data_IF_429621850472
#
_entry.id   IF_429621850472
#
_cell.length_a   1.000
_cell.length_b   1.000
_cell.length_c   1.000
_cell.angle_alpha   90.00
_cell.angle_beta   90.00
_cell.angle_gamma   90.00
#
_symmetry.space_group_name_H-M   'P 1'
#
loop_
_entity.id
_entity.type
_entity.pdbx_description
1 polymer ?
#
# COMPACT_ATOMS: atom_id res chain seq x y z
N UNK A 1 12.32 1.36 12.33
CA UNK A 1 12.36 1.18 11.23
C UNK A 1 12.45 -0.79 11.13
N UNK A 2 10.89 -1.04 9.99
CA UNK A 2 11.55 -2.63 9.70
C UNK A 2 12.30 -3.17 9.14
N UNK A 3 12.49 -4.02 8.98
CA UNK A 3 12.93 -5.35 7.96
C UNK A 3 12.32 -5.23 6.97
N UNK A 4 12.49 -6.08 5.59
CA UNK A 4 11.33 -6.35 4.61
C UNK A 4 10.88 -7.76 5.48
N UNK A 5 11.81 -8.68 5.98
CA UNK A 5 10.92 -9.73 6.62
C UNK A 5 10.27 -9.65 7.80
N UNK A 6 10.62 -8.67 8.53
CA UNK A 6 9.54 -8.13 9.70
C UNK A 6 8.19 -7.51 9.34
N UNK A 7 8.06 -6.66 8.20
CA UNK A 7 7.00 -5.97 7.37
C UNK A 7 6.52 -7.42 6.86
N UNK A 8 6.86 -8.44 6.15
CA UNK A 8 6.27 -9.36 5.67
C UNK A 8 5.39 -10.45 6.51
N UNK A 9 6.27 -10.56 7.45
CA UNK A 9 5.58 -11.09 8.47
C UNK A 9 4.39 -10.46 9.25
N UNK A 10 4.37 -9.18 10.03
CA UNK A 10 3.72 -8.60 9.83
C UNK A 10 2.31 -8.15 9.28
N UNK A 11 2.65 -8.40 7.77
CA UNK A 11 1.32 -8.25 6.83
C UNK A 11 1.01 -9.73 6.79
N UNK A 12 1.65 -10.92 6.98
CA UNK A 12 0.59 -12.02 7.58
C UNK A 12 -0.16 -12.77 8.23
N UNK A 13 -0.16 -11.56 9.35
CA UNK A 13 -1.10 -11.16 10.16
C UNK A 13 -2.69 -10.49 10.20
N UNK A 14 -1.56 -9.51 9.65
CA UNK A 14 -3.18 -8.51 8.68
C UNK A 14 -4.36 -9.18 8.35
N UNK A 15 -5.40 -9.15 8.35
CA UNK A 15 -6.71 -8.89 7.65
C UNK A 15 -7.30 -7.49 7.69
N UNK A 16 -8.60 -8.05 7.22
CA UNK A 16 -9.31 -6.24 6.27
C UNK A 16 -8.76 -5.60 6.24
N UNK A 17 -8.00 -5.17 4.89
CA UNK A 17 -6.97 -4.50 5.28
C UNK A 17 -7.30 -3.24 4.39
N UNK A 18 -6.90 -1.82 4.72
CA UNK A 18 -7.30 -1.05 3.55
C UNK A 18 -5.94 0.10 3.43
N UNK A 19 -5.83 -0.26 2.23
CA UNK A 19 -4.46 0.07 1.62
C UNK A 19 -4.70 2.03 1.46
N UNK A 20 -3.94 2.51 1.70
CA UNK A 20 -3.55 3.98 1.48
C UNK A 20 -2.83 4.59 0.25
N UNK A 21 -2.95 5.23 -0.89
CA UNK A 21 -2.23 6.01 -2.13
C UNK A 21 -2.47 7.58 -1.54
N UNK A 22 -1.18 8.57 -1.67
CA UNK A 22 -1.54 9.91 -1.46
C UNK A 22 -2.50 10.56 -2.80
N UNK A 23 -2.82 11.67 -2.51
CA UNK A 23 -3.33 12.58 -2.76
C UNK A 23 -3.24 12.91 -4.11
N UNK A 24 -2.29 12.79 -4.78
CA UNK A 24 -2.43 12.78 -6.51
C UNK A 24 -1.44 12.02 -7.13
N UNK A 25 -2.79 10.66 -7.33
CA UNK A 25 -1.70 8.92 -7.30
C UNK A 25 -1.21 8.94 -8.53
N UNK A 26 0.05 8.82 -8.25
CA UNK A 26 1.42 8.15 -9.47
C UNK A 26 1.21 6.48 -10.08
N UNK A 27 2.07 6.36 -11.36
CA UNK A 27 2.20 4.79 -10.98
C UNK A 27 3.04 3.90 -10.16
N UNK A 28 3.63 4.63 -9.38
CA UNK A 28 4.76 3.96 -8.13
C UNK A 28 3.42 3.69 -7.24
N UNK A 29 2.58 4.84 -6.46
CA UNK A 29 1.91 4.62 -5.73
C UNK A 29 0.74 3.32 -6.12
N UNK A 30 0.35 3.59 -7.04
CA UNK A 30 -0.85 2.81 -7.49
C UNK A 30 -0.48 1.48 -7.68
N UNK A 31 0.57 1.79 -8.32
CA UNK A 31 1.41 -0.09 -8.92
C UNK A 31 1.50 -0.82 -7.56
N UNK A 32 2.18 -0.20 -6.39
CA UNK A 32 2.54 -0.74 -5.56
C UNK A 32 1.12 -0.91 -4.21
N UNK A 33 0.48 -0.32 -4.01
CA UNK A 33 -1.38 -0.70 -3.78
C UNK A 33 -1.75 -1.52 -4.74
N UNK A 34 -1.91 -1.75 -5.62
CA UNK A 34 -2.73 -3.03 -6.39
C UNK A 34 -1.65 -4.47 -6.40
N UNK A 35 -0.40 -4.48 -6.79
CA UNK A 35 0.21 -5.22 -6.24
C UNK A 35 0.16 -5.74 -4.99
N UNK A 36 0.22 -5.15 -3.93
CA UNK A 36 0.10 -5.24 -2.68
C UNK A 36 -0.98 -6.24 -2.55
N UNK A 37 -2.44 -4.93 -2.97
CA UNK A 37 -3.41 -5.73 -2.24
C UNK A 37 -3.75 -7.08 -2.92
N UNK A 38 -3.11 -7.29 -4.37
CA UNK A 38 -3.68 -8.92 -5.07
C UNK A 38 -2.37 -9.79 -4.32
N UNK A 39 -1.50 -9.55 -3.72
CA UNK A 39 -0.77 -10.42 -2.78
C UNK A 39 -0.99 -11.00 -1.43
N UNK A 40 -2.36 -10.09 -0.93
CA UNK A 40 -2.81 -10.25 0.36
C UNK A 40 -4.11 -11.32 -0.05
N UNK A 41 -4.29 -10.81 -0.68
CA UNK A 41 -5.99 -11.83 -1.73
C UNK A 41 -5.43 -13.38 -1.89
N UNK A 42 -4.05 -13.26 -2.51
CA UNK A 42 -3.58 -14.55 -3.05
C UNK A 42 -3.30 -15.66 -1.25
N UNK A 43 -2.86 -14.84 -0.75
CA UNK A 43 -3.21 -15.36 1.07
C UNK A 43 -4.39 -15.66 1.53
N UNK A 44 -5.65 -15.54 0.87
CA UNK A 44 -6.85 -15.50 0.93
C UNK A 44 -7.16 -14.52 2.44
N UNK A 45 -7.02 -13.36 2.14
CA UNK A 45 -6.93 -12.03 3.65
C UNK A 45 -8.02 -10.91 2.39
N UNK A 46 -9.18 -9.99 3.19
CA UNK A 46 -9.83 -9.42 3.02
C UNK A 46 -8.68 -8.36 2.47
N UNK A 47 -8.28 -7.94 1.39
CA UNK A 47 -8.09 -6.59 0.84
C UNK A 47 -8.63 -5.93 0.49
N UNK A 48 -8.36 -4.17 0.19
CA UNK A 48 -8.77 -3.39 -0.28
C UNK A 48 -8.16 -1.80 -0.82
N UNK A 49 -8.38 -1.31 -1.60
CA UNK A 49 -7.47 0.03 -1.71
C UNK A 49 -8.85 1.25 -1.31
N UNK A 50 -7.98 2.17 -0.57
CA UNK A 50 -9.10 3.00 -0.38
C UNK A 50 -9.52 4.01 -1.63
N UNK A 51 -10.77 4.25 -1.94
CA UNK A 51 -10.94 5.23 -3.42
C UNK A 51 -10.40 6.51 -3.18
N UNK A 52 -9.27 6.60 -4.67
CA UNK A 52 -9.14 7.83 -4.64
C UNK A 52 -9.62 8.60 -5.65
N UNK A 53 -10.16 9.80 -5.50
CA UNK A 53 -10.53 11.02 -6.38
C UNK A 53 -9.45 11.79 -7.69
N UNK A 54 -8.03 11.57 -7.07
CA UNK A 54 -6.96 12.11 -7.74
C UNK A 54 -6.47 11.24 -8.86
N UNK A 55 -7.17 9.99 -9.31
CA UNK A 55 -6.79 9.24 -10.38
C UNK A 55 -6.62 9.55 -12.32
N UNK A 56 -6.29 9.31 -12.60
CA UNK A 56 -5.98 9.54 -14.02
C UNK A 56 -6.17 7.89 -14.89
N UNK A 57 -6.56 8.67 -15.94
CA UNK A 57 -7.06 7.44 -17.07
C UNK A 57 -6.02 6.63 -16.94
N UNK A 58 -4.75 7.13 -16.98
CA UNK A 58 -3.76 5.82 -16.69
C UNK A 58 -3.83 4.65 -15.85
N UNK A 59 -3.43 5.56 -14.84
CA UNK A 59 -3.68 4.82 -13.30
C UNK A 59 -5.02 4.13 -13.33
N UNK A 60 -6.06 4.30 -12.88
CA UNK A 60 -7.28 4.01 -12.87
C UNK A 60 -7.76 2.58 -13.45
N UNK A 61 -7.24 2.00 -14.50
CA UNK A 61 -7.41 0.17 -14.49
C UNK A 61 -6.36 -0.42 -13.75
N UNK A 62 -5.63 0.23 -13.02
CA UNK A 62 -4.77 -0.94 -12.34
C UNK A 62 -5.17 -0.88 -11.04
N UNK A 63 -6.00 0.14 -10.73
CA UNK A 63 -6.77 0.49 -9.03
C UNK A 63 -8.38 -0.02 -8.89
N UNK A 64 -9.05 0.06 -10.09
CA UNK A 64 -10.32 -0.06 -10.16
C UNK A 64 -10.46 -1.73 -10.14
N UNK A 65 -10.11 -2.59 -9.87
CA UNK A 65 -10.14 -4.42 -9.42
C UNK A 65 -10.59 -3.97 -7.95
N UNK A 66 -9.53 -3.68 -7.37
CA UNK A 66 -8.94 -3.70 -5.96
C UNK A 66 -9.94 -2.35 -4.89
N UNK A 67 -10.83 -1.60 -5.57
CA UNK A 67 -10.96 -0.48 -5.11
C UNK A 67 -12.19 -1.06 -3.74
N UNK A 68 -12.49 -0.35 -2.45
CA UNK A 68 -13.33 -1.12 -1.31
C UNK A 68 -14.54 -0.62 -2.03
N UNK A 69 -15.32 -1.62 -1.39
CA UNK A 69 -16.89 -1.06 -1.95
C UNK A 69 -16.84 -0.26 -0.78
N UNK A 70 -18.26 0.39 -0.80
CA UNK A 70 -18.85 1.14 0.00
C UNK A 70 -19.49 0.03 1.30
N UNK A 71 -19.13 0.93 2.44
CA UNK A 71 -19.05 0.26 3.66
C UNK A 71 -17.96 -0.26 4.53
N UNK A 72 -17.27 -0.99 3.23
CA UNK A 72 -16.16 -1.99 4.42
C UNK A 72 -15.41 -0.78 5.09
N UNK A 73 -15.58 -1.89 6.24
CA UNK A 73 -14.67 -1.26 7.62
C UNK A 73 -13.49 -1.99 7.77
N UNK A 74 -12.37 -1.40 7.71
CA UNK A 74 -10.69 -1.58 7.61
C UNK A 74 -10.83 -2.39 9.51
N UNK A 75 -9.71 -3.58 9.70
CA UNK A 75 -9.05 -3.99 10.93
C UNK A 75 -8.11 -2.95 10.70
N UNK A 76 -7.26 -3.42 9.29
CA UNK A 76 -5.75 -2.70 9.25
C UNK A 76 -5.90 -1.73 8.44
N UNK A 77 -5.21 -0.71 8.45
CA UNK A 77 -4.56 0.35 7.44
C UNK A 77 -3.24 0.57 7.30
N UNK A 78 -2.70 0.23 6.16
CA UNK A 78 -1.81 0.23 5.46
C UNK A 78 -1.17 1.35 4.82
N UNK A 79 -0.17 2.27 4.30
CA UNK A 79 0.28 3.19 3.42
C UNK A 79 1.24 2.87 2.49
N UNK A 80 1.64 3.44 1.36
CA UNK A 80 2.03 2.80 0.68
C UNK A 80 2.83 4.33 -0.62
N UNK A 81 4.04 4.37 -0.44
CA UNK A 81 4.93 5.90 -1.19
C UNK A 81 4.02 7.16 -0.66
N UNK A 82 4.20 7.23 0.77
CA UNK A 82 3.27 8.04 1.32
C UNK A 82 4.10 9.17 2.20
N UNK A 83 4.88 10.01 1.67
CA UNK A 83 6.26 10.38 2.54
C UNK A 83 5.87 11.50 4.00
N UNK A 84 4.49 11.83 3.69
CA UNK A 84 4.37 12.80 5.36
C UNK A 84 2.88 12.53 4.78
N UNK A 85 1.68 12.81 6.37
CA UNK A 85 0.45 12.32 6.39
C UNK A 85 0.01 13.83 5.44
N UNK A 86 0.48 14.78 5.13
CA UNK A 86 -0.32 16.16 4.39
C UNK A 86 -0.54 15.61 3.12
N UNK A 87 -0.11 14.21 2.30
CA UNK A 87 0.17 14.19 0.72
C UNK A 87 -1.07 13.39 1.48
N UNK A 88 -1.96 12.99 2.00
CA UNK A 88 -3.33 12.13 2.25
C UNK A 88 -4.34 12.43 2.00
N UNK A 89 -5.16 12.10 0.83
CA UNK A 89 -6.68 12.51 0.10
C UNK A 89 -7.35 12.66 1.39
N UNK A 90 -8.25 14.16 1.57
CA UNK A 90 -9.35 14.08 2.23
C UNK A 90 -10.25 13.13 2.50
N UNK A 91 -10.53 11.99 2.16
CA UNK A 91 -11.13 11.03 2.35
C UNK A 91 -10.58 9.94 2.89
N UNK A 92 -8.93 9.81 2.93
CA UNK A 92 -7.70 9.29 4.41
C UNK A 92 -7.69 9.92 5.34
N UNK A 93 -8.33 11.55 5.80
CA UNK A 93 -7.97 11.52 6.72
C UNK A 93 -8.40 11.09 7.92
N UNK A 94 -9.56 10.69 8.01
CA UNK A 94 -9.55 9.69 9.34
C UNK A 94 -9.40 8.73 9.64
N UNK A 95 -8.66 8.05 8.97
CA UNK A 95 -7.42 6.94 9.01
C UNK A 95 -5.91 7.39 9.58
N UNK A 96 -5.42 8.63 9.47
CA UNK A 96 -4.45 9.27 9.92
C UNK A 96 -3.57 8.53 10.94
N UNK A 97 -4.05 8.56 12.26
CA UNK A 97 -4.04 7.94 13.36
C UNK A 97 -3.93 6.75 13.54
N UNK A 98 -4.42 5.71 12.67
CA UNK A 98 -4.51 4.42 12.45
C UNK A 98 -3.69 3.64 11.29
N UNK A 99 -2.65 4.74 10.74
CA UNK A 99 -2.12 3.85 10.12
C UNK A 99 -1.16 2.71 10.91
N UNK A 100 -1.48 0.98 10.86
CA UNK A 100 -0.92 0.04 11.02
C UNK A 100 1.20 -0.26 10.31
N UNK A 101 0.97 0.10 9.09
CA UNK A 101 2.28 0.17 8.47
C UNK A 101 2.59 0.98 6.99
N UNK A 102 3.43 1.86 7.06
CA UNK A 102 3.64 2.74 5.86
C UNK A 102 5.10 2.16 5.57
N UNK A 103 4.66 2.04 4.05
CA UNK A 103 5.73 1.78 3.07
C UNK A 103 5.98 2.77 2.49
N UNK A 104 7.26 3.29 2.30
CA UNK A 104 7.90 4.20 1.90
C UNK A 104 9.35 4.13 1.33
N UNK A 105 9.90 4.95 0.52
CA UNK A 105 11.19 5.00 -0.07
C UNK A 105 11.47 6.64 -0.20
N UNK A 106 10.88 7.45 0.15
CA UNK A 106 11.38 9.06 0.04
C UNK A 106 12.26 9.32 1.46
N UNK A 107 13.32 10.06 1.19
CA UNK A 107 14.18 10.13 2.22
C UNK A 107 13.67 11.38 3.20
N UNK A 108 12.57 11.96 3.06
CA UNK A 108 11.70 12.86 3.69
C UNK A 108 10.36 12.36 4.41
N UNK A 109 10.42 10.92 4.74
CA UNK A 109 9.45 9.76 5.20
C UNK A 109 10.04 10.58 6.03
N UNK A 110 8.51 10.84 7.50
CA UNK A 110 8.39 11.25 8.54
C UNK A 110 7.93 10.49 9.48
N UNK A 111 7.63 8.69 9.46
CA UNK A 111 7.51 7.89 10.60
C UNK A 111 6.62 7.82 10.95
N UNK A 112 5.49 8.22 10.40
CA UNK A 112 3.71 8.44 11.12
C UNK A 112 3.13 7.19 10.61
N UNK A 113 3.07 5.74 10.42
CA UNK A 113 2.90 4.33 10.91
C UNK A 113 3.15 4.04 11.96
N UNK A 114 2.43 3.21 12.73
CA UNK A 114 3.00 2.37 13.89
C UNK A 114 3.44 1.73 13.99
N UNK A 115 4.10 0.70 12.43
CA UNK A 115 5.30 0.28 12.03
C UNK A 115 5.74 0.95 11.36
N UNK A 116 6.96 1.03 10.26
CA UNK A 116 7.33 1.64 9.31
C UNK A 116 8.48 0.97 8.85
N UNK A 117 8.74 0.91 7.43
CA UNK A 117 9.78 0.56 6.40
C UNK A 117 10.26 1.48 5.80
N UNK A 118 11.29 2.61 5.08
CA UNK A 118 11.80 3.02 4.48
C UNK A 118 12.43 2.58 3.63
N UNK A 119 12.82 2.80 2.38
CA UNK A 119 14.38 2.42 1.35
C UNK A 119 14.62 3.67 0.77
N UNK A 120 15.22 4.43 1.65
CA UNK A 120 15.76 5.79 0.76
C UNK A 120 16.53 5.53 -0.37
N UNK A 121 17.24 4.53 -0.87
CA UNK A 121 17.68 4.70 -1.78
C UNK A 121 17.56 3.67 -3.22
N UNK A 122 16.36 3.84 -2.69
CA UNK A 122 15.40 2.82 -3.86
C UNK A 122 15.00 3.45 -4.68
N UNK A 123 15.09 3.41 -6.03
CA UNK A 123 14.68 4.53 -6.72
C UNK A 123 12.78 4.29 -7.26
N UNK A 124 12.49 3.84 -6.79
CA UNK A 124 10.67 3.68 -6.35
C UNK A 124 10.53 2.65 -5.61
N UNK A 125 9.56 3.26 -4.39
CA UNK A 125 8.84 2.28 -3.63
C UNK A 125 8.08 0.83 -4.34
N UNK A 126 8.17 0.64 -5.38
CA UNK A 126 8.15 -0.56 -6.25
C UNK A 126 8.91 -1.81 -6.10
N UNK A 127 10.25 -1.01 -5.68
CA UNK A 127 11.13 -2.24 -5.92
C UNK A 127 11.15 -2.40 -3.82
N UNK A 128 11.05 -2.16 -2.75
CA UNK A 128 10.42 -2.46 -1.78
C UNK A 128 9.43 -3.36 -1.55
N UNK A 129 8.24 -2.75 -2.40
CA UNK A 129 6.87 -3.29 -1.80
C UNK A 129 7.19 -4.95 -3.09
N UNK A 130 7.64 -4.80 -3.79
CA UNK A 130 8.22 -6.38 -4.87
C UNK A 130 9.03 -7.43 -3.54
N UNK A 131 10.20 -6.41 -2.84
CA UNK A 131 10.77 -7.55 -2.18
C UNK A 131 9.91 -7.63 -0.90
N UNK A 132 9.14 -7.39 -0.16
CA UNK A 132 7.99 -7.71 1.03
C UNK A 132 7.09 -8.64 -0.15
N UNK A 133 6.73 -8.66 -1.16
CA UNK A 133 5.77 -9.75 -1.54
C UNK A 133 6.40 -10.94 -2.11
N UNK A 134 7.44 -10.94 -2.30
CA UNK A 134 8.25 -12.18 -2.22
C UNK A 134 8.54 -12.54 -1.31
N UNK A 135 8.32 -12.39 -0.10
CA UNK A 135 8.87 -13.39 1.33
C UNK A 135 6.71 -13.75 1.46
N UNK A 136 5.44 -12.78 1.13
CA UNK A 136 5.27 -13.04 1.32
C UNK A 136 4.15 -14.15 0.26
N UNK A 137 4.40 -14.47 -0.88
CA UNK A 137 3.78 -15.31 -1.57
C UNK A 137 4.56 -15.42 -3.00
N UNK A 138 4.36 -16.72 -3.51
CA UNK A 138 4.72 -16.46 -5.07
C UNK A 138 4.72 -15.32 -6.17
N UNK A 139 5.32 -14.90 -6.96
CA UNK A 139 4.83 -13.42 -7.49
C UNK A 139 4.14 -14.51 -8.90
N UNK A 140 3.35 -14.21 -8.94
CA UNK A 140 2.10 -14.18 -10.63
C UNK A 140 2.11 -13.27 -11.48
N UNK A 141 1.45 -13.25 -12.36
CA UNK A 141 1.34 -12.11 -13.38
C UNK A 141 0.70 -11.23 -13.16
N UNK A 142 -0.75 -11.61 -12.40
CA UNK A 142 -1.58 -10.61 -11.43
C UNK A 142 -0.96 -9.35 -10.60
N UNK A 143 -0.10 -10.18 -9.92
CA UNK A 143 0.99 -9.34 -9.08
C UNK A 143 1.68 -8.35 -9.60
N UNK A 144 2.84 -9.16 -10.50
CA UNK A 144 3.53 -8.42 -11.37
C UNK A 144 2.92 -7.65 -12.18
N UNK A 145 2.26 -7.45 -12.93
CA UNK A 145 1.64 -6.47 -13.95
C UNK A 145 1.34 -5.49 -13.31
N UNK A 146 0.93 -4.91 -12.24
CA UNK A 146 0.76 -3.20 -11.58
C UNK A 146 2.18 -2.42 -11.11
N UNK A 147 3.18 -3.38 -10.82
CA UNK A 147 4.93 -2.78 -10.20
C UNK A 147 5.46 -2.96 -11.45
#
# INVERSE_FOLDING_TARGET
MLTVLEAAELLRRFDHVLILTHVRPDGDTVGCAAALCAALRALGKMAYLLPNPGLTDNTAPYFAPYAAPEGFVPERVVSVDIATTGLLPDNARPYEKRIDLALDHHPSFEGFGRANIVRPKAAACGELVLDIIRELTPLTQEIALPL
#
